data_IF_888618522014
#
_entry.id   IF_888618522014
#
_cell.length_a   1.000
_cell.length_b   1.000
_cell.length_c   1.000
_cell.angle_alpha   90.00
_cell.angle_beta   90.00
_cell.angle_gamma   90.00
#
_symmetry.space_group_name_H-M   'P 1'
#
loop_
_entity.id
_entity.type
_entity.pdbx_description
1 polymer ?
#
# COMPACT_ATOMS: atom_id res chain seq x y z
N UNK A 1 8.50 16.85 -21.99
CA UNK A 1 9.64 16.22 -21.13
C UNK A 1 8.47 14.70 -20.96
N UNK A 2 7.06 14.29 -20.40
CA UNK A 2 5.95 13.73 -19.81
C UNK A 2 5.33 13.27 -21.27
N UNK A 3 4.73 14.37 -21.76
CA UNK A 3 4.00 14.66 -22.73
C UNK A 3 4.76 13.85 -23.99
N UNK A 4 5.59 13.99 -23.94
CA UNK A 4 6.59 13.01 -25.55
C UNK A 4 6.54 11.44 -25.08
N UNK A 5 5.84 10.85 -24.77
CA UNK A 5 5.50 9.33 -24.36
C UNK A 5 4.85 9.09 -24.37
N UNK A 6 3.27 9.54 -24.84
CA UNK A 6 2.39 8.87 -25.85
C UNK A 6 0.90 10.15 -25.23
N UNK A 7 0.04 10.17 -26.27
CA UNK A 7 -1.14 10.86 -25.60
C UNK A 7 -2.37 10.47 -24.40
N UNK A 8 -2.32 8.96 -24.33
CA UNK A 8 -2.86 8.59 -22.90
C UNK A 8 -2.24 9.38 -21.80
N UNK A 9 -0.68 9.27 -21.89
CA UNK A 9 0.47 9.89 -20.68
C UNK A 9 0.33 11.32 -20.70
N UNK A 10 0.36 12.16 -21.92
CA UNK A 10 -0.04 13.39 -22.04
C UNK A 10 -1.38 13.79 -21.67
N UNK A 11 -2.52 13.38 -21.80
CA UNK A 11 -3.32 13.83 -21.03
C UNK A 11 -3.57 13.57 -19.46
N UNK A 12 -3.39 12.23 -19.04
CA UNK A 12 -3.49 12.13 -17.68
C UNK A 12 -2.22 13.52 -16.81
N UNK A 13 -1.45 13.57 -17.30
CA UNK A 13 -0.25 14.80 -17.20
C UNK A 13 -1.03 15.73 -17.29
N UNK A 14 -1.68 16.15 -18.07
CA UNK A 14 -2.05 17.70 -18.25
C UNK A 14 -3.49 17.77 -17.51
N UNK A 15 -3.96 16.78 -17.00
CA UNK A 15 -5.60 16.79 -16.20
C UNK A 15 -4.46 17.20 -14.66
N UNK A 16 -3.47 16.75 -14.25
CA UNK A 16 -2.93 16.74 -13.05
C UNK A 16 -2.81 18.47 -12.48
N UNK A 17 -3.48 18.36 -11.07
CA UNK A 17 -3.73 19.90 -10.73
C UNK A 17 -2.04 20.75 -11.00
N UNK A 18 -2.09 21.73 -10.77
CA UNK A 18 -0.51 21.98 -10.84
C UNK A 18 -0.18 22.34 -8.87
N UNK A 19 -0.58 22.00 -8.30
CA UNK A 19 0.08 21.47 -6.83
C UNK A 19 0.67 20.15 -7.24
N UNK A 20 -0.23 18.81 -7.86
CA UNK A 20 0.62 17.43 -7.85
C UNK A 20 1.46 17.41 -8.57
N UNK A 21 0.97 18.48 -10.00
CA UNK A 21 2.21 18.33 -11.33
C UNK A 21 3.54 18.63 -10.34
N UNK A 22 3.57 20.07 -9.55
CA UNK A 22 4.92 20.68 -8.96
C UNK A 22 5.35 19.82 -7.76
N UNK A 23 5.03 18.57 -7.28
CA UNK A 23 5.22 17.91 -6.19
C UNK A 23 5.92 16.74 -7.21
N UNK A 24 5.52 16.11 -8.13
CA UNK A 24 6.21 15.40 -9.39
C UNK A 24 7.58 15.84 -9.56
N UNK A 25 7.02 17.68 -10.50
CA UNK A 25 8.59 17.90 -10.96
C UNK A 25 9.46 17.96 -9.42
N UNK A 26 8.79 18.27 -8.73
CA UNK A 26 10.13 18.59 -7.35
C UNK A 26 10.88 17.24 -7.05
N UNK A 27 10.05 16.13 -7.33
CA UNK A 27 10.55 15.06 -6.39
C UNK A 27 11.72 14.58 -7.70
N UNK A 28 11.24 14.82 -9.45
CA UNK A 28 12.37 14.47 -10.12
C UNK A 28 13.25 15.22 -9.91
N UNK A 29 13.46 17.19 -9.73
CA UNK A 29 14.86 17.42 -9.83
C UNK A 29 15.61 17.36 -8.08
N UNK A 30 14.52 16.28 -7.36
CA UNK A 30 15.44 16.22 -6.75
C UNK A 30 16.78 15.07 -6.82
N UNK A 31 18.12 15.72 -6.50
CA UNK A 31 18.90 14.65 -6.92
C UNK A 31 19.23 13.13 -5.75
N UNK A 32 18.90 11.96 -5.82
CA UNK A 32 18.90 10.85 -4.70
C UNK A 32 17.98 11.15 -4.18
N UNK A 33 16.77 10.20 -4.54
CA UNK A 33 15.60 9.24 -3.90
C UNK A 33 16.74 7.84 -3.63
N UNK A 34 17.77 7.56 -3.04
CA UNK A 34 17.78 6.34 -2.28
C UNK A 34 16.90 6.14 -1.41
N UNK A 35 16.30 4.80 -1.45
CA UNK A 35 15.40 4.25 -0.57
C UNK A 35 15.84 3.90 1.05
N UNK A 36 16.07 5.36 1.45
CA UNK A 36 16.08 4.96 3.15
C UNK A 36 16.68 6.21 3.96
N UNK A 37 16.25 7.52 3.66
CA UNK A 37 16.42 8.63 4.21
C UNK A 37 15.11 9.49 4.33
N UNK A 38 14.10 9.44 5.99
CA UNK A 38 13.33 10.77 5.63
C UNK A 38 13.90 11.78 5.34
N UNK A 39 13.81 12.54 4.60
CA UNK A 39 14.00 14.21 4.52
C UNK A 39 13.21 14.54 2.91
N UNK A 40 12.19 15.46 3.94
CA UNK A 40 11.83 16.89 3.39
C UNK A 40 9.92 16.92 4.23
N UNK A 41 10.59 18.34 4.92
CA UNK A 41 9.19 18.79 5.04
C UNK A 41 9.33 19.77 4.27
N UNK A 42 8.15 18.75 3.74
CA UNK A 42 7.49 19.84 2.04
C UNK A 42 6.05 20.37 2.38
N UNK A 43 6.18 21.64 3.15
CA UNK A 43 4.72 21.92 3.42
C UNK A 43 4.01 22.36 2.17
N UNK A 44 3.99 21.59 1.25
CA UNK A 44 3.15 21.08 0.42
C UNK A 44 1.47 20.30 0.44
N UNK A 45 0.32 20.93 0.70
CA UNK A 45 -0.57 19.86 1.14
C UNK A 45 -0.82 19.23 0.34
N UNK A 46 -0.85 17.99 0.47
CA UNK A 46 -0.88 16.41 0.31
C UNK A 46 -2.36 16.25 1.25
N UNK A 47 -3.17 16.17 -0.09
CA UNK A 47 -4.78 15.61 0.34
C UNK A 47 -5.17 14.13 -0.62
N UNK A 48 -6.00 13.83 -0.15
CA UNK A 48 -6.73 12.36 -0.42
C UNK A 48 -6.84 12.27 -2.57
N UNK A 49 -6.76 13.75 -3.02
CA UNK A 49 -6.89 13.65 -4.47
C UNK A 49 -5.70 13.42 -5.01
N UNK A 50 -4.90 13.94 -4.45
CA UNK A 50 -3.31 14.15 -4.95
C UNK A 50 -3.06 12.64 -4.85
N UNK A 51 -3.63 11.75 -3.97
CA UNK A 51 -3.65 10.29 -4.22
C UNK A 51 -3.92 9.22 -4.95
N UNK A 52 -5.47 9.79 -5.70
CA UNK A 52 -6.27 9.66 -6.88
C UNK A 52 -5.32 10.07 -8.47
N UNK A 53 -4.90 11.17 -8.43
CA UNK A 53 -4.40 11.71 -9.77
C UNK A 53 -3.04 10.73 -9.47
N UNK A 54 -2.07 11.04 -8.89
CA UNK A 54 -0.87 9.72 -8.30
C UNK A 54 -0.48 8.12 -8.79
N UNK A 55 -1.80 7.46 -8.62
CA UNK A 55 -2.22 6.45 -8.89
C UNK A 55 -2.55 6.17 -10.05
N UNK A 56 -3.28 6.96 -10.76
CA UNK A 56 -3.66 7.55 -12.07
C UNK A 56 -2.74 7.69 -12.89
N UNK A 57 -1.33 8.27 -12.83
CA UNK A 57 -0.52 8.98 -13.48
C UNK A 57 0.49 7.20 -13.00
N UNK A 58 0.56 7.16 -11.94
CA UNK A 58 1.88 6.02 -12.43
C UNK A 58 1.40 4.51 -12.82
N UNK A 59 -0.47 4.45 -12.58
CA UNK A 59 -1.03 3.56 -13.69
C UNK A 59 -0.72 3.32 -15.06
N UNK A 60 -0.86 4.91 -15.58
CA UNK A 60 -0.31 5.10 -17.21
C UNK A 60 1.14 4.97 -17.26
N UNK A 61 1.87 5.19 -16.47
CA UNK A 61 3.46 4.99 -16.42
C UNK A 61 3.64 3.74 -16.57
N UNK A 62 3.19 3.06 -15.26
CA UNK A 62 3.65 1.53 -15.80
C UNK A 62 3.17 0.74 -16.96
N UNK A 63 1.87 0.65 -17.15
CA UNK A 63 1.27 0.40 -18.71
C UNK A 63 2.37 0.67 -19.88
N UNK A 64 2.69 1.94 -20.50
CA UNK A 64 3.75 2.89 -21.13
C UNK A 64 4.47 1.91 -20.97
N UNK A 65 5.35 1.68 -20.11
CA UNK A 65 6.67 1.16 -19.68
C UNK A 65 6.48 -0.32 -20.18
N UNK A 66 5.09 -1.16 -20.49
CA UNK A 66 5.40 -2.17 -20.91
C UNK A 66 4.96 -2.49 -22.34
N UNK A 67 3.92 -1.26 -22.42
CA UNK A 67 4.02 -0.87 -24.09
C UNK A 67 5.59 -0.94 -24.85
N UNK A 68 6.17 0.09 -24.13
CA UNK A 68 7.93 0.45 -24.94
C UNK A 68 8.03 -0.98 -25.51
N UNK A 69 8.82 -0.81 -26.89
CA UNK A 69 9.57 -1.43 -27.36
C UNK A 69 10.80 -1.59 -26.80
N UNK A 70 11.39 -2.24 -26.53
CA UNK A 70 13.08 -2.35 -25.76
C UNK A 70 14.02 -2.04 -26.71
N UNK A 71 13.87 -2.35 -28.25
CA UNK A 71 15.17 -2.42 -29.26
C UNK A 71 15.20 -0.71 -29.90
N UNK A 72 13.83 0.04 -29.55
CA UNK A 72 13.95 1.10 -30.51
C UNK A 72 13.52 2.55 -29.54
N UNK A 73 13.01 2.10 -27.90
CA UNK A 73 13.18 3.07 -26.99
C UNK A 73 13.45 3.32 -26.13
N UNK A 74 15.09 2.47 -25.79
CA UNK A 74 15.27 2.18 -24.85
C UNK A 74 15.87 3.15 -23.77
N UNK A 75 16.52 4.53 -24.14
CA UNK A 75 16.21 5.81 -23.51
C UNK A 75 15.37 5.88 -23.00
N UNK A 76 14.02 6.48 -23.60
CA UNK A 76 12.86 6.58 -23.48
C UNK A 76 12.43 5.85 -22.37
N UNK A 77 12.37 4.23 -22.19
CA UNK A 77 11.77 3.32 -21.65
C UNK A 77 12.95 3.74 -19.87
N UNK A 78 14.06 3.86 -20.49
CA UNK A 78 14.76 4.03 -18.56
C UNK A 78 14.21 5.68 -18.09
N UNK A 79 14.19 6.49 -18.55
CA UNK A 79 13.18 7.63 -18.31
C UNK A 79 11.70 8.07 -17.50
N UNK A 80 11.09 7.03 -18.85
CA UNK A 80 9.73 6.95 -18.09
C UNK A 80 9.81 5.66 -16.88
N UNK A 81 10.58 4.40 -16.55
CA UNK A 81 10.80 4.12 -15.34
C UNK A 81 11.07 4.85 -14.24
N UNK A 82 12.49 5.91 -14.53
CA UNK A 82 12.49 6.75 -13.07
C UNK A 82 11.40 7.73 -12.95
N UNK A 83 10.98 8.01 -13.67
CA UNK A 83 9.43 8.73 -13.36
C UNK A 83 8.08 7.80 -12.91
N UNK A 84 8.33 6.59 -12.70
CA UNK A 84 7.32 5.70 -12.48
C UNK A 84 7.63 5.45 -11.22
N UNK A 85 9.43 5.32 -11.30
CA UNK A 85 9.36 5.53 -9.61
C UNK A 85 9.77 6.30 -8.69
N UNK A 86 10.15 7.14 -9.04
CA UNK A 86 9.60 8.87 -8.19
C UNK A 86 8.35 8.84 -8.09
N UNK A 87 6.89 8.78 -8.37
CA UNK A 87 5.56 8.62 -8.41
C UNK A 87 5.39 8.23 -7.18
N UNK A 88 5.94 6.41 -7.43
CA UNK A 88 5.71 5.54 -5.98
C UNK A 88 6.47 5.98 -4.94
N UNK A 89 8.17 6.51 -5.02
CA UNK A 89 8.22 6.68 -4.34
C UNK A 89 7.61 8.05 -3.33
N UNK A 90 7.35 9.00 -3.96
CA UNK A 90 5.70 9.60 -3.47
C UNK A 90 5.00 9.30 -3.04
N UNK A 91 4.07 8.34 -3.65
CA UNK A 91 3.14 7.78 -3.36
C UNK A 91 3.18 7.15 -1.79
N UNK A 92 4.50 6.07 -2.01
CA UNK A 92 4.88 5.67 -0.34
C UNK A 92 5.19 6.45 0.94
N UNK A 93 5.66 7.71 0.73
CA UNK A 93 5.95 8.83 1.58
C UNK A 93 4.84 9.67 1.70
N UNK A 94 3.94 10.39 1.13
CA UNK A 94 2.90 10.94 1.38
C UNK A 94 1.49 10.09 1.79
N UNK A 95 1.56 9.02 1.03
CA UNK A 95 0.09 8.04 0.95
C UNK A 95 0.02 7.24 2.12
N UNK A 96 -1.25 7.64 2.96
CA UNK A 96 -1.68 6.15 4.20
C UNK A 96 -3.30 5.60 3.75
N UNK A 97 -3.19 5.35 1.67
CA UNK A 97 -4.74 4.51 1.52
C UNK A 97 -3.83 3.24 1.12
N UNK A 98 -4.72 2.26 1.63
CA UNK A 98 -5.17 0.98 1.41
C UNK A 98 -4.81 0.94 0.04
N UNK A 99 -5.71 1.66 -1.08
CA UNK A 99 -5.75 1.42 -2.57
C UNK A 99 -4.64 1.61 -2.71
N UNK A 100 -3.64 2.69 -2.55
CA UNK A 100 -2.39 2.91 -2.94
C UNK A 100 -1.34 1.75 -2.49
N UNK A 101 -1.46 1.25 -1.42
CA UNK A 101 -0.47 0.53 -0.64
C UNK A 101 -0.67 -0.83 -1.45
N UNK A 102 -1.94 -1.19 -1.98
CA UNK A 102 -2.25 -2.68 -2.64
C UNK A 102 -1.89 -2.13 -4.16
N UNK A 103 -2.02 -0.84 -4.53
CA UNK A 103 -0.75 -0.63 -5.72
C UNK A 103 0.55 -0.85 -5.99
N UNK A 104 1.24 -0.25 -5.17
CA UNK A 104 2.98 -0.09 -4.93
C UNK A 104 2.97 -1.81 -4.56
N UNK A 105 2.36 -2.57 -4.23
CA UNK A 105 2.39 -4.14 -3.46
C UNK A 105 2.37 -4.95 -5.02
N UNK A 106 1.76 -4.95 -5.53
CA UNK A 106 1.36 -5.45 -7.26
C UNK A 106 2.59 -4.48 -8.15
N UNK A 107 2.97 -3.29 -8.01
CA UNK A 107 3.59 -3.05 -8.65
C UNK A 107 5.26 -3.72 -8.81
N UNK A 108 5.26 -3.58 -7.29
CA UNK A 108 6.43 -4.40 -6.45
C UNK A 108 6.90 -5.59 -6.98
N UNK A 109 5.73 -6.67 -6.97
CA UNK A 109 5.98 -7.92 -6.74
C UNK A 109 5.83 -8.12 -8.29
N UNK A 110 5.21 -7.53 -9.26
CA UNK A 110 5.20 -7.65 -10.75
C UNK A 110 6.99 -7.57 -11.28
N UNK A 111 7.48 -6.60 -10.73
CA UNK A 111 8.93 -6.12 -10.57
C UNK A 111 10.29 -7.14 -9.82
N UNK A 112 9.50 -8.23 -9.27
CA UNK A 112 10.14 -8.92 -8.54
C UNK A 112 10.99 -8.22 -7.26
N UNK A 113 10.66 -6.66 -7.04
CA UNK A 113 11.70 -6.12 -6.05
C UNK A 113 11.44 -6.59 -4.55
N UNK A 114 11.45 -7.74 -4.26
CA UNK A 114 11.33 -8.00 -2.33
C UNK A 114 11.93 -6.86 -1.61
N UNK A 115 13.13 -6.28 -1.99
CA UNK A 115 13.51 -5.34 -1.02
C UNK A 115 11.97 -4.37 -1.26
N UNK A 116 11.47 -4.08 -1.85
CA UNK A 116 10.71 -2.67 -1.97
C UNK A 116 9.52 -3.53 -0.93
N UNK A 117 8.80 -4.64 -1.49
CA UNK A 117 7.81 -5.21 -0.49
C UNK A 117 8.11 -5.33 0.78
N UNK A 118 9.28 -5.67 1.26
CA UNK A 118 9.59 -5.60 2.26
C UNK A 118 10.02 -4.07 3.01
N UNK A 119 9.79 -2.89 2.79
CA UNK A 119 9.55 -1.84 2.88
C UNK A 119 8.26 -1.37 3.04
N UNK A 120 7.30 -1.82 1.95
CA UNK A 120 6.13 -1.30 1.89
C UNK A 120 5.34 -2.25 3.36
N UNK A 121 6.15 -3.48 3.58
CA UNK A 121 5.56 -4.50 4.91
C UNK A 121 5.46 -3.45 5.99
N UNK A 122 7.01 -3.11 6.13
CA UNK A 122 7.33 -2.02 7.42
C UNK A 122 6.33 -0.62 7.37
N UNK A 123 6.16 -0.28 6.67
CA UNK A 123 5.36 0.81 6.68
C UNK A 123 3.57 0.64 7.09
N UNK A 124 3.09 -0.75 6.83
CA UNK A 124 2.03 -0.81 7.48
C UNK A 124 1.90 -0.92 8.82
N UNK A 125 2.77 -0.32 9.73
CA UNK A 125 2.73 -0.13 11.25
C UNK A 125 1.88 1.45 10.84
N UNK A 126 2.01 1.93 10.19
CA UNK A 126 1.39 3.45 10.14
C UNK A 126 0.15 3.48 10.04
N UNK A 127 -0.50 2.51 9.24
CA UNK A 127 -2.30 2.29 9.29
C UNK A 127 -2.61 2.19 10.32
N UNK A 128 -4.02 2.54 9.98
CA UNK A 128 -5.04 2.62 11.05
C UNK A 128 -5.17 1.17 10.99
N UNK A 129 -5.47 0.63 12.11
CA UNK A 129 -6.34 -1.06 12.11
C UNK A 129 -6.91 -1.64 11.16
N UNK A 130 -7.86 -0.30 10.84
CA UNK A 130 -9.59 -0.83 9.84
C UNK A 130 -8.49 -1.10 9.19
N UNK A 131 -7.83 0.12 8.22
CA UNK A 131 -7.11 0.13 7.05
C UNK A 131 -6.41 -1.43 6.54
N UNK A 132 -5.83 -1.76 7.72
CA UNK A 132 -5.34 -3.02 7.39
C UNK A 132 -6.02 -4.28 7.52
N UNK A 133 -7.34 -3.61 7.95
CA UNK A 133 -8.25 -5.22 7.89
C UNK A 133 -9.01 -4.84 6.67
N UNK A 134 -9.11 -3.85 6.15
CA UNK A 134 -9.52 -4.04 4.58
C UNK A 134 -8.53 -4.39 3.41
N UNK A 135 -6.98 -4.08 3.68
CA UNK A 135 -5.99 -4.51 2.61
C UNK A 135 -6.23 -6.45 3.02
N UNK A 136 -6.30 -6.82 4.51
CA UNK A 136 -6.51 -7.93 4.51
C UNK A 136 -8.12 -8.84 3.88
N UNK A 137 -8.61 -8.62 3.52
CA UNK A 137 -9.66 -8.48 2.85
C UNK A 137 -9.59 -8.53 1.66
N UNK A 138 -8.65 -8.00 0.85
CA UNK A 138 -7.95 -7.42 -0.62
C UNK A 138 -7.96 -9.49 -1.12
N UNK A 139 -8.54 -8.74 -2.72
CA UNK A 139 -8.02 -9.81 -3.52
C UNK A 139 -6.87 -10.29 -4.07
N UNK A 140 -6.24 -9.79 -3.77
CA UNK A 140 -4.57 -9.91 -3.83
C UNK A 140 -3.90 -10.68 -3.07
N UNK A 141 -2.95 -11.57 -3.63
CA UNK A 141 -3.09 -12.93 -2.43
C UNK A 141 -1.62 -12.06 -1.51
N UNK A 142 -0.39 -11.26 -1.79
CA UNK A 142 0.77 -11.02 -1.44
C UNK A 142 -0.42 -9.62 -0.56
N UNK A 143 -0.88 -8.86 -0.92
CA UNK A 143 -1.32 -7.93 0.31
C UNK A 143 -1.94 -8.41 1.20
N UNK A 144 -3.30 -9.07 1.18
CA UNK A 144 -3.62 -9.72 1.53
C UNK A 144 -2.69 -10.65 2.78
N UNK A 145 -1.99 -11.21 2.45
CA UNK A 145 -0.72 -12.22 3.28
C UNK A 145 0.18 -11.15 4.39
N UNK A 146 0.75 -10.21 3.61
CA UNK A 146 1.54 -9.01 4.53
C UNK A 146 0.75 -8.29 5.53
N UNK A 147 -0.57 -8.05 5.15
CA UNK A 147 -1.69 -7.33 6.29
C UNK A 147 -2.13 -8.26 7.25
N UNK A 148 -2.34 -9.83 6.93
CA UNK A 148 -2.21 -10.76 8.05
C UNK A 148 -1.64 -10.94 8.83
N UNK A 149 -0.06 -10.68 8.19
CA UNK A 149 0.91 -11.13 9.05
C UNK A 149 1.41 -9.64 9.88
N UNK A 150 0.66 -8.37 9.41
CA UNK A 150 1.03 -7.47 10.11
C UNK A 150 0.02 -7.49 11.36
N UNK A 151 -1.45 -7.37 11.21
CA UNK A 151 -2.48 -7.73 12.09
C UNK A 151 -1.97 -8.72 12.96
N UNK A 152 -1.11 -10.06 12.82
CA UNK A 152 -0.85 -11.19 13.48
C UNK A 152 -0.05 -10.08 14.60
N UNK A 153 1.21 -9.17 14.50
CA UNK A 153 1.83 -8.60 15.17
C UNK A 153 1.39 -7.56 16.41
N UNK A 154 -0.30 -7.15 15.94
CA UNK A 154 -0.23 -6.25 16.45
C UNK A 154 -1.23 -6.65 18.29
N UNK A 155 -0.84 -5.38 19.13
CA UNK A 155 -1.07 -5.67 20.19
C UNK A 155 -2.36 -6.24 20.69
N UNK A 156 -2.42 -7.92 21.27
CA UNK A 156 -3.97 -8.11 21.89
C UNK A 156 -5.18 -7.44 21.60
N UNK A 157 -5.08 -6.32 22.87
CA UNK A 157 -5.79 -5.08 22.82
C UNK A 157 -6.40 -4.85 21.70
N UNK A 158 -6.21 -4.52 20.90
CA UNK A 158 -6.41 -3.36 19.69
C UNK A 158 -6.80 -4.21 18.82
N UNK A 159 -6.58 -5.52 18.62
CA UNK A 159 -7.45 -7.10 17.98
C UNK A 159 -8.56 -6.84 18.47
N UNK A 160 -8.87 -7.00 20.13
CA UNK A 160 -10.32 -7.10 20.76
C UNK A 160 -11.13 -6.09 20.76
N UNK A 161 -10.41 -4.57 20.37
CA UNK A 161 -11.35 -3.12 20.02
C UNK A 161 -12.08 -3.51 18.96
N UNK A 162 -11.13 -4.41 17.67
CA UNK A 162 -11.89 -4.70 16.27
C UNK A 162 -13.21 -5.62 16.15
N UNK A 163 -13.10 -6.78 17.34
CA UNK A 163 -13.98 -7.59 17.22
C UNK A 163 -15.69 -7.03 17.62
N UNK A 164 -15.77 -5.67 17.62
CA UNK A 164 -16.65 -4.49 18.10
C UNK A 164 -17.42 -4.46 16.72
N UNK A 165 -16.77 -4.50 15.85
CA UNK A 165 -17.18 -3.88 14.15
C UNK A 165 -17.37 -4.89 13.56
N UNK A 166 -18.25 -5.28 12.93
CA UNK A 166 -19.02 -6.25 12.18
C UNK A 166 -18.14 -6.85 11.08
N UNK A 167 -17.50 -5.46 10.54
CA UNK A 167 -16.88 -5.88 9.12
C UNK A 167 -15.39 -6.60 9.70
N UNK A 168 -14.76 -5.67 10.67
CA UNK A 168 -13.34 -6.57 10.48
C UNK A 168 -13.04 -7.31 11.50
N UNK A 169 -14.46 -8.19 12.48
CA UNK A 169 -14.42 -9.05 13.52
C UNK A 169 -14.07 -10.07 13.09
N UNK A 170 -14.08 -10.58 11.48
CA UNK A 170 -13.33 -11.96 11.27
C UNK A 170 -12.36 -11.95 11.04
N UNK A 171 -11.71 -10.97 10.58
CA UNK A 171 -10.33 -10.58 10.02
C UNK A 171 -9.54 -10.47 11.30
N UNK A 172 -10.08 -9.73 12.79
CA UNK A 172 -9.39 -9.95 13.54
C UNK A 172 -9.54 -11.43 14.61
N UNK A 173 -10.32 -11.86 14.62
CA UNK A 173 -10.75 -12.91 15.20
C UNK A 173 -9.82 -14.31 14.63
N UNK A 174 -9.62 -14.20 13.00
CA UNK A 174 -8.45 -14.86 12.68
C UNK A 174 -6.84 -14.59 12.91
N UNK A 175 -6.52 -13.18 13.29
CA UNK A 175 -5.20 -12.42 13.38
C UNK A 175 -5.20 -12.95 15.32
N UNK A 176 -6.04 -13.03 15.77
CA UNK A 176 -6.26 -13.55 17.22
C UNK A 176 -5.71 -14.92 17.72
N UNK A 177 -6.64 -15.93 16.44
CA UNK A 177 -5.88 -16.93 16.38
C UNK A 177 -4.65 -17.56 15.76
N UNK A 178 -4.11 -16.92 14.64
CA UNK A 178 -2.83 -16.87 14.76
C UNK A 178 -1.75 -16.51 15.62
N UNK A 179 -2.31 -15.41 16.36
CA UNK A 179 -1.38 -14.83 17.95
C UNK A 179 -1.09 -16.82 18.88
N UNK A 180 -2.51 -16.75 18.89
CA UNK A 180 -2.75 -17.70 19.84
C UNK A 180 -1.80 -19.19 19.08
N UNK A 181 -1.66 -19.28 18.34
CA UNK A 181 -1.41 -20.90 17.64
C UNK A 181 -0.08 -21.00 17.44
N UNK A 182 0.32 -19.23 16.60
CA UNK A 182 2.10 -19.43 15.65
C UNK A 182 2.43 -19.01 16.01
N UNK A 183 2.07 -17.51 17.19
CA UNK A 183 2.99 -16.87 18.28
C UNK A 183 3.10 -17.20 19.86
N UNK A 184 2.24 -18.21 20.30
CA UNK A 184 1.79 -18.87 21.67
C UNK A 184 1.24 -17.69 22.35
N UNK A 185 0.65 -17.08 22.10
CA UNK A 185 -0.02 -15.57 22.91
C UNK A 185 -0.94 -16.50 23.97
N UNK A 186 -1.12 -16.66 24.97
CA UNK A 186 -1.16 -16.77 26.14
C UNK A 186 -2.82 -15.89 26.33
N UNK A 187 -2.36 -14.83 26.60
CA UNK A 187 -3.65 -13.76 25.75
C UNK A 187 -4.56 -14.02 25.19
N UNK A 188 -3.95 -13.99 23.72
CA UNK A 188 -5.11 -14.31 22.62
C UNK A 188 -5.76 -15.72 23.00
N UNK A 189 -4.89 -16.82 23.52
CA UNK A 189 -5.67 -17.76 23.22
C UNK A 189 -6.89 -18.04 24.56
N UNK A 190 -6.64 -17.22 25.59
CA UNK A 190 -7.85 -16.68 26.37
C UNK A 190 -8.83 -16.36 25.83
N UNK A 191 -8.62 -15.20 25.22
CA UNK A 191 -9.45 -14.25 24.07
C UNK A 191 -10.68 -15.12 22.77
N UNK A 192 -9.75 -15.88 22.66
CA UNK A 192 -10.20 -17.08 21.33
C UNK A 192 -10.94 -18.26 22.04
N UNK A 193 -10.80 -18.47 23.11
CA UNK A 193 -11.22 -19.93 23.99
C UNK A 193 -12.88 -19.39 24.04
N UNK A 194 -12.64 -18.03 24.87
CA UNK A 194 -14.16 -17.30 25.44
C UNK A 194 -14.57 -16.77 24.09
N UNK A 195 -14.44 -16.85 22.94
CA UNK A 195 -15.07 -15.85 21.35
C UNK A 195 -15.56 -17.83 21.24
N UNK A 196 -15.05 -18.41 21.68
CA UNK A 196 -15.71 -20.16 20.85
C UNK A 196 -16.87 -20.40 22.07
N UNK A 197 -16.37 -20.12 23.06
CA UNK A 197 -17.47 -20.77 24.36
C UNK A 197 -18.87 -19.40 23.56
N UNK A 198 -18.75 -18.39 23.34
CA UNK A 198 -20.12 -17.74 23.02
C UNK A 198 -20.76 -18.24 21.72
N UNK A 199 -20.08 -18.40 20.97
CA UNK A 199 -20.85 -19.19 19.69
C UNK A 199 -21.40 -20.46 19.74
N UNK A 200 -20.91 -21.02 20.60
CA UNK A 200 -21.44 -22.45 20.97
C UNK A 200 -23.00 -22.03 21.69
N UNK A 201 -22.62 -21.33 22.35
CA UNK A 201 -23.96 -20.88 23.00
C UNK A 201 -25.27 -20.34 22.40
N UNK A 202 -24.75 -19.48 21.38
CA UNK A 202 -25.61 -18.81 20.00
C UNK A 202 -26.09 -19.36 19.29
N UNK A 203 -25.37 -20.88 18.93
CA UNK A 203 -25.57 -21.71 17.88
C UNK A 203 -26.87 -23.11 18.53
N UNK A 204 -26.82 -22.80 19.93
CA UNK A 204 -27.86 -23.85 20.78
C UNK A 204 -29.44 -23.19 21.01
N UNK A 205 -29.62 -22.05 20.29
CA UNK A 205 -30.81 -21.24 20.72
C UNK A 205 -31.76 -20.91 19.74
#
# INVERSE_FOLDING_TARGET
MIEDFGGRLASVWSELRPTTRGLVERALQSPGITPATPRANSNTPYDARADNELSRLLTALDERALDANPLLDADKGVELRRIADTCAAVLQEKSRSADVFAQLVRRADKQRDYKRIDALADALTQFAPSEICELARSQDVVVRALSSEALAQFPTQVLIGLLSDPVDSEIARDALRRQAVDYGSEEARQIVNALNQINMNQDDL
#
